data_IF_538306569039
#
_entry.id   IF_538306569039
#
_cell.length_a   1.000
_cell.length_b   1.000
_cell.length_c   1.000
_cell.angle_alpha   90.00
_cell.angle_beta   90.00
_cell.angle_gamma   90.00
#
_symmetry.space_group_name_H-M   'P 1'
#
loop_
_entity.id
_entity.type
_entity.pdbx_description
1 polymer ?
#
# COMPACT_ATOMS: atom_id res chain seq x y z
N UNK A 1 29.73 -20.05 -36.89
CA UNK A 1 28.60 -19.56 -38.29
C UNK A 1 28.61 -18.26 -38.14
N UNK A 2 28.59 -17.19 -39.24
CA UNK A 2 27.98 -16.09 -39.15
C UNK A 2 26.63 -15.83 -39.27
N UNK A 3 26.34 -15.46 -38.16
CA UNK A 3 25.02 -14.89 -38.32
C UNK A 3 24.52 -13.57 -38.74
N UNK A 4 23.47 -14.08 -39.88
CA UNK A 4 22.67 -13.33 -40.79
C UNK A 4 22.02 -12.20 -39.98
N UNK A 5 22.61 -11.53 -39.84
CA UNK A 5 22.34 -9.72 -39.31
C UNK A 5 21.09 -9.33 -40.34
N UNK A 6 19.55 -9.57 -39.99
CA UNK A 6 18.65 -8.65 -40.72
C UNK A 6 18.47 -7.16 -40.89
N UNK A 7 18.73 -6.56 -41.64
CA UNK A 7 18.75 -5.10 -41.61
C UNK A 7 17.18 -4.33 -41.83
N UNK A 8 16.90 -3.76 -40.65
CA UNK A 8 15.55 -3.20 -41.10
C UNK A 8 15.14 -1.79 -40.69
N UNK A 9 14.62 -1.29 -41.77
CA UNK A 9 14.15 0.17 -42.37
C UNK A 9 12.98 1.05 -40.99
N UNK A 10 13.52 1.59 -40.76
CA UNK A 10 13.07 2.25 -39.57
C UNK A 10 12.71 3.88 -40.38
N UNK A 11 11.58 5.01 -39.35
CA UNK A 11 11.74 5.84 -39.64
C UNK A 11 12.85 6.63 -38.45
N UNK A 12 13.40 8.15 -38.81
CA UNK A 12 14.26 8.77 -38.35
C UNK A 12 13.78 9.04 -37.23
N UNK A 13 12.38 9.59 -36.73
CA UNK A 13 12.11 9.78 -35.57
C UNK A 13 12.35 8.48 -34.87
N UNK A 14 12.12 7.23 -35.05
CA UNK A 14 12.31 5.87 -34.53
C UNK A 14 13.30 5.70 -33.75
N UNK A 15 14.37 6.05 -34.76
CA UNK A 15 15.86 6.09 -34.57
C UNK A 15 16.54 6.93 -33.79
N UNK A 16 15.70 8.20 -34.04
CA UNK A 16 16.27 8.89 -32.53
C UNK A 16 15.93 8.77 -31.06
N UNK A 17 15.11 8.34 -31.08
CA UNK A 17 14.42 7.78 -29.83
C UNK A 17 15.06 6.59 -29.17
N UNK A 18 14.83 5.58 -30.10
CA UNK A 18 15.81 4.27 -29.90
C UNK A 18 17.73 4.48 -29.67
N UNK A 19 18.19 5.91 -30.44
CA UNK A 19 19.56 6.27 -29.69
C UNK A 19 19.75 7.10 -28.57
N UNK A 20 18.92 7.58 -27.55
CA UNK A 20 18.48 7.74 -26.56
C UNK A 20 18.03 6.89 -25.27
N UNK A 21 17.69 5.72 -25.90
CA UNK A 21 17.07 5.27 -25.08
C UNK A 21 18.39 3.59 -24.75
N UNK A 22 19.39 3.36 -25.92
CA UNK A 22 19.67 2.24 -25.97
C UNK A 22 21.34 3.38 -25.38
N UNK A 23 21.49 4.34 -25.75
CA UNK A 23 22.85 4.86 -24.88
C UNK A 23 24.08 4.58 -25.37
N UNK A 24 24.86 3.66 -24.45
CA UNK A 24 26.26 2.87 -25.06
C UNK A 24 25.89 1.19 -25.71
N UNK A 25 24.61 0.98 -25.31
CA UNK A 25 24.34 -0.78 -25.13
C UNK A 25 24.77 -0.66 -26.62
N UNK A 26 24.62 -2.12 -27.44
CA UNK A 26 24.51 -2.24 -28.89
C UNK A 26 22.73 -2.17 -29.49
N UNK A 27 22.57 -1.97 -30.24
CA UNK A 27 21.15 -1.71 -30.41
C UNK A 27 20.10 -3.23 -30.64
N UNK A 28 20.90 -4.62 -30.76
CA UNK A 28 20.50 -5.65 -30.04
C UNK A 28 20.23 -5.85 -28.59
N UNK A 29 20.66 -5.55 -27.82
CA UNK A 29 20.75 -5.68 -26.46
C UNK A 29 19.55 -4.65 -26.25
N UNK A 30 19.57 -3.72 -26.76
CA UNK A 30 18.74 -2.61 -25.93
C UNK A 30 17.27 -3.16 -26.44
N UNK A 31 17.37 -3.72 -27.74
CA UNK A 31 15.80 -4.94 -28.43
C UNK A 31 15.49 -5.75 -27.75
N UNK A 32 16.39 -6.63 -27.27
CA UNK A 32 16.74 -7.86 -26.15
C UNK A 32 16.38 -7.45 -24.79
N UNK A 33 16.19 -6.25 -24.28
CA UNK A 33 15.39 -6.03 -22.96
C UNK A 33 14.62 -5.33 -23.10
N UNK A 34 14.40 -4.58 -24.10
CA UNK A 34 12.79 -4.02 -24.76
C UNK A 34 11.77 -5.24 -24.72
N UNK A 35 12.19 -6.12 -25.50
CA UNK A 35 11.20 -7.94 -25.54
C UNK A 35 10.86 -8.23 -24.26
N UNK A 36 12.52 -8.67 -23.57
CA UNK A 36 12.07 -9.36 -22.30
C UNK A 36 11.19 -8.07 -21.08
N UNK A 37 11.41 -6.87 -21.35
CA UNK A 37 10.11 -6.25 -20.46
C UNK A 37 8.98 -6.44 -20.79
N UNK A 38 8.27 -6.54 -22.48
CA UNK A 38 7.00 -6.78 -22.26
C UNK A 38 6.35 -8.18 -21.63
N UNK A 39 7.39 -9.26 -22.34
CA UNK A 39 7.57 -10.53 -21.66
C UNK A 39 7.31 -10.89 -20.20
N UNK A 40 8.33 -10.12 -19.46
CA UNK A 40 8.24 -9.96 -18.09
C UNK A 40 6.72 -9.40 -17.73
N UNK A 41 6.19 -8.25 -18.21
CA UNK A 41 5.34 -7.31 -17.35
C UNK A 41 4.16 -8.15 -18.31
N UNK A 42 3.63 -8.35 -19.52
CA UNK A 42 2.84 -8.97 -20.44
C UNK A 42 2.33 -7.73 -20.88
N UNK A 43 2.93 -6.67 -21.28
CA UNK A 43 2.13 -5.35 -21.64
C UNK A 43 2.13 -5.66 -23.14
N UNK A 44 1.09 -5.74 -23.15
CA UNK A 44 0.99 -5.51 -25.12
C UNK A 44 1.22 -4.12 -25.85
N UNK A 45 2.07 -4.08 -26.42
CA UNK A 45 2.78 -2.87 -27.20
C UNK A 45 1.50 -2.27 -27.84
N UNK A 46 0.61 -3.12 -28.28
CA UNK A 46 -0.41 -2.78 -29.91
C UNK A 46 -1.81 -2.18 -28.96
N UNK A 47 -1.62 -2.52 -28.18
CA UNK A 47 -2.87 -1.82 -27.23
C UNK A 47 -2.80 -0.48 -26.13
N UNK A 48 -1.80 -0.35 -26.04
CA UNK A 48 -1.74 0.83 -26.10
C UNK A 48 -1.45 1.20 -24.05
N UNK A 49 -1.37 -0.06 -23.51
CA UNK A 49 -1.43 -0.06 -22.18
C UNK A 49 -0.57 0.98 -21.37
N UNK A 50 -1.12 1.40 -20.55
CA UNK A 50 -0.26 2.20 -19.74
C UNK A 50 0.71 1.46 -18.46
N UNK A 51 2.13 1.48 -19.13
CA UNK A 51 3.31 0.58 -18.45
C UNK A 51 3.13 0.53 -16.98
N UNK A 52 2.83 -0.87 -15.96
CA UNK A 52 2.97 -1.00 -14.52
C UNK A 52 3.53 0.19 -13.72
N UNK A 53 5.22 1.06 -14.29
CA UNK A 53 5.69 1.49 -13.43
C UNK A 53 4.90 3.12 -13.66
N UNK A 54 4.69 3.07 -14.40
CA UNK A 54 4.13 4.47 -14.70
C UNK A 54 2.97 4.46 -14.15
N UNK A 55 2.05 3.82 -13.54
CA UNK A 55 0.67 3.75 -12.18
C UNK A 55 1.57 3.43 -10.88
N UNK A 56 2.65 2.38 -10.72
CA UNK A 56 3.51 2.94 -9.37
C UNK A 56 3.67 4.15 -9.12
N UNK A 57 4.22 4.72 -9.74
CA UNK A 57 5.04 6.31 -9.88
C UNK A 57 3.59 7.34 -9.54
N UNK A 58 2.84 7.09 -10.19
CA UNK A 58 1.44 8.45 -10.29
C UNK A 58 0.62 7.69 -8.97
N UNK A 59 0.48 6.42 -8.25
CA UNK A 59 0.55 6.23 -7.47
C UNK A 59 1.13 6.50 -5.86
N UNK A 60 2.61 6.65 -5.90
CA UNK A 60 3.42 6.84 -5.03
C UNK A 60 3.10 8.48 -4.95
N UNK A 61 3.24 9.25 -5.71
CA UNK A 61 3.46 10.95 -5.60
C UNK A 61 1.69 11.10 -5.65
N UNK A 62 0.61 10.50 -6.12
CA UNK A 62 -0.59 10.52 -5.39
C UNK A 62 -1.05 10.42 -3.69
N UNK A 63 -0.23 9.70 -3.48
CA UNK A 63 -0.15 9.09 -1.85
C UNK A 63 0.94 10.01 -0.84
N UNK A 64 1.85 10.88 -1.42
CA UNK A 64 2.73 11.84 -1.38
C UNK A 64 2.33 13.14 -0.78
N UNK A 65 1.25 13.38 -1.80
CA UNK A 65 0.56 14.25 -1.92
C UNK A 65 -0.45 14.63 -0.92
N UNK A 66 -1.24 13.44 -0.44
CA UNK A 66 -2.15 13.26 0.87
C UNK A 66 -1.86 13.67 1.62
N UNK A 67 -0.35 12.90 2.46
CA UNK A 67 0.10 12.90 3.53
C UNK A 67 0.82 14.26 3.60
N UNK A 68 0.65 15.05 2.63
CA UNK A 68 1.67 16.48 2.70
C UNK A 68 0.49 17.26 2.88
N UNK A 69 -0.55 17.09 2.60
CA UNK A 69 -1.64 18.04 3.00
C UNK A 69 -2.16 17.99 4.08
N UNK A 70 -1.76 16.44 4.59
CA UNK A 70 -2.78 16.53 6.15
C UNK A 70 -1.70 17.08 7.00
N UNK A 71 -0.45 16.83 6.60
CA UNK A 71 0.57 17.79 7.53
C UNK A 71 0.48 19.02 7.36
N UNK A 72 0.11 19.67 6.81
CA UNK A 72 -0.18 21.06 6.56
C UNK A 72 -1.86 21.87 7.26
N UNK A 73 -2.80 20.72 7.48
CA UNK A 73 -3.65 20.74 8.27
C UNK A 73 -3.61 20.69 9.69
N UNK A 74 -2.61 19.40 10.43
CA UNK A 74 -1.82 19.22 11.28
C UNK A 74 -1.83 20.58 11.82
N UNK A 75 -0.36 21.18 11.17
CA UNK A 75 0.21 22.73 11.19
C UNK A 75 -1.00 24.05 11.79
N UNK A 76 -1.97 23.80 11.28
CA UNK A 76 -3.06 24.92 10.99
C UNK A 76 -3.60 24.36 12.26
N UNK A 77 -3.98 22.91 12.84
CA UNK A 77 -4.62 23.26 14.19
C UNK A 77 -3.80 23.51 15.21
N UNK A 78 -2.41 23.32 15.11
CA UNK A 78 -1.69 23.26 16.30
C UNK A 78 -1.70 25.07 16.58
N UNK A 79 -1.38 25.37 15.28
CA UNK A 79 -1.20 27.29 15.15
C UNK A 79 -2.76 27.67 15.98
N UNK A 80 -3.62 27.47 15.03
CA UNK A 80 -5.13 27.18 16.20
C UNK A 80 -5.35 27.34 17.70
N UNK A 81 -4.84 26.28 17.80
CA UNK A 81 -4.56 25.70 19.25
C UNK A 81 -3.47 26.54 20.18
N UNK A 82 -2.56 27.17 19.57
CA UNK A 82 -1.38 27.91 20.34
C UNK A 82 -2.32 29.60 20.25
N UNK A 83 -2.74 30.29 19.42
CA UNK A 83 -3.24 31.45 19.25
C UNK A 83 -4.61 31.53 20.02
N UNK A 84 -5.13 30.73 20.32
CA UNK A 84 -6.97 30.36 20.78
C UNK A 84 -7.07 30.04 22.24
N UNK A 85 -6.08 29.11 22.53
CA UNK A 85 -6.32 28.32 23.36
C UNK A 85 -4.82 28.77 24.29
N UNK A 86 -3.98 28.30 24.25
CA UNK A 86 -2.53 28.79 24.90
C UNK A 86 -2.12 29.95 25.35
N UNK A 87 -1.85 30.80 24.51
CA UNK A 87 -1.26 32.46 24.30
C UNK A 87 -2.50 33.00 25.27
N UNK A 88 -3.92 32.95 25.52
CA UNK A 88 -5.08 33.48 26.08
C UNK A 88 -4.78 33.12 27.67
N UNK A 89 -4.26 31.88 27.93
CA UNK A 89 -4.00 31.73 29.22
C UNK A 89 -2.62 32.04 29.67
N UNK A 90 -2.03 31.98 28.85
CA UNK A 90 0.01 32.56 29.04
C UNK A 90 -0.64 34.01 29.64
N UNK A 91 -1.16 35.05 28.90
CA UNK A 91 -1.56 36.17 29.28
C UNK A 91 -2.57 36.43 30.36
N UNK A 92 -2.81 35.26 30.40
CA UNK A 92 -4.46 35.67 31.76
C UNK A 92 -3.58 35.49 32.99
N UNK A 93 -2.32 34.35 33.02
CA UNK A 93 -1.48 34.27 33.75
C UNK A 93 -0.38 35.57 34.40
N UNK A 94 0.26 35.84 33.22
CA UNK A 94 0.53 36.75 33.52
C UNK A 94 0.22 38.06 33.94
N UNK A 95 -0.98 38.75 33.44
CA UNK A 95 -1.70 39.47 33.77
C UNK A 95 -2.64 39.40 35.28
N UNK A 96 -2.68 38.52 36.21
CA UNK A 96 -2.81 37.73 37.23
C UNK A 96 -1.75 37.77 38.31
N UNK A 97 -0.77 38.09 37.80
CA UNK A 97 0.62 38.22 38.55
C UNK A 97 0.98 39.34 38.78
N UNK A 98 0.33 40.64 37.85
CA UNK A 98 1.12 41.88 37.81
C UNK A 98 -0.14 43.15 38.70
N UNK A 99 -1.51 42.54 38.79
CA UNK A 99 -2.68 43.38 39.10
C UNK A 99 -3.11 42.84 40.48
N UNK A 100 -2.59 43.76 41.33
CA UNK A 100 -3.29 44.11 42.68
C UNK A 100 -3.91 43.17 43.91
N UNK A 101 -3.65 43.18 44.95
CA UNK A 101 -4.32 43.19 46.29
C UNK A 101 -5.80 43.94 45.77
N UNK A 102 -6.79 43.45 45.27
CA UNK A 102 -7.98 43.62 46.06
C UNK A 102 -9.50 43.32 46.01
N UNK A 103 -10.00 42.52 46.66
CA UNK A 103 -11.48 42.58 46.74
C UNK A 103 -12.16 42.17 45.63
N UNK A 104 -11.98 40.93 45.04
CA UNK A 104 -13.06 40.30 44.22
C UNK A 104 -13.13 38.68 44.59
N UNK A 105 -14.29 38.32 44.78
CA UNK A 105 -14.62 36.54 44.71
C UNK A 105 -13.33 36.14 43.54
N UNK A 106 -13.14 34.93 44.51
CA UNK A 106 -12.21 34.05 43.32
C UNK A 106 -13.30 33.08 42.69
N UNK A 107 -13.25 33.14 41.48
CA UNK A 107 -14.26 32.45 40.74
C UNK A 107 -12.75 31.74 40.13
N UNK A 108 -12.28 31.04 41.03
CA UNK A 108 -11.03 30.21 40.29
C UNK A 108 -12.11 29.11 39.22
N UNK A 109 -11.29 28.78 38.38
CA UNK A 109 -11.93 27.83 37.02
C UNK A 109 -11.75 26.45 38.07
N UNK A 110 -12.01 26.26 39.40
CA UNK A 110 -12.18 24.68 39.92
C UNK A 110 -12.88 23.94 38.65
N UNK A 111 -11.98 22.98 38.40
CA UNK A 111 -12.76 21.93 37.56
C UNK A 111 -13.28 21.11 38.67
N UNK A 112 -14.32 20.83 38.76
CA UNK A 112 -14.96 20.06 40.00
C UNK A 112 -14.55 18.79 40.21
N UNK A 113 -14.43 18.27 41.01
CA UNK A 113 -13.66 16.96 41.44
C UNK A 113 -14.34 16.19 40.75
N UNK A 114 -16.14 15.98 40.76
CA UNK A 114 -16.71 15.83 39.97
C UNK A 114 -16.43 15.02 38.36
N UNK A 115 -15.69 16.31 37.62
CA UNK A 115 -15.47 16.60 36.29
C UNK A 115 -14.55 15.61 36.07
N UNK A 116 -13.48 15.58 36.93
CA UNK A 116 -12.15 14.91 37.34
C UNK A 116 -12.42 13.45 37.45
N UNK A 117 -13.12 12.86 38.33
CA UNK A 117 -13.89 11.74 37.90
C UNK A 117 -14.33 11.07 37.26
N UNK A 118 -15.32 11.95 36.79
CA UNK A 118 -16.19 11.15 35.18
C UNK A 118 -14.98 10.92 34.25
N UNK A 119 -14.05 11.80 34.17
CA UNK A 119 -12.91 11.87 32.79
C UNK A 119 -12.28 10.59 33.13
N UNK A 120 -11.20 10.66 34.74
CA UNK A 120 -10.76 8.93 35.24
C UNK A 120 -12.05 8.07 34.36
N UNK A 121 -13.33 8.02 34.89
CA UNK A 121 -14.10 6.65 34.58
C UNK A 121 -13.90 6.86 33.13
N UNK A 122 -14.52 7.48 33.02
CA UNK A 122 -14.54 7.29 31.01
C UNK A 122 -13.07 7.09 30.36
N UNK A 123 -11.67 7.31 30.86
CA UNK A 123 -10.96 7.10 30.43
C UNK A 123 -10.66 5.28 30.83
N UNK A 124 -10.92 4.95 31.64
CA UNK A 124 -10.94 3.47 32.60
C UNK A 124 -11.88 2.44 31.51
N UNK A 125 -13.19 3.43 31.28
CA UNK A 125 -13.77 2.62 29.97
C UNK A 125 -13.20 2.97 29.09
N UNK A 126 -12.55 3.77 28.60
CA UNK A 126 -12.51 3.35 26.73
C UNK A 126 -10.71 2.37 26.76
N UNK A 127 -10.45 2.65 27.87
CA UNK A 127 -8.98 1.53 27.88
C UNK A 127 -9.53 0.14 27.86
N UNK A 128 -10.45 -0.17 28.44
CA UNK A 128 -11.29 -1.65 28.57
C UNK A 128 -11.36 -2.13 27.02
N UNK A 129 -12.13 -0.56 26.88
CA UNK A 129 -12.87 -1.10 25.01
C UNK A 129 -11.78 -1.12 23.92
N UNK A 130 -10.62 -0.52 24.28
CA UNK A 130 -9.19 -0.74 23.51
C UNK A 130 -9.11 -2.14 23.39
N UNK A 131 -8.90 -2.58 24.84
CA UNK A 131 -7.95 -4.05 25.28
C UNK A 131 -9.17 -5.07 24.07
N UNK A 132 -10.10 -4.67 24.38
CA UNK A 132 -11.84 -5.71 23.52
C UNK A 132 -11.32 -6.10 22.32
N UNK A 133 -11.17 -4.73 21.63
CA UNK A 133 -11.30 -4.30 20.20
C UNK A 133 -9.90 -4.87 19.80
N UNK A 134 -9.22 -4.78 20.57
CA UNK A 134 -7.30 -5.62 19.94
C UNK A 134 -8.05 -7.48 20.16
N UNK A 135 -8.40 -8.10 21.54
CA UNK A 135 -8.18 -9.06 21.40
C UNK A 135 -9.19 -9.90 20.25
N UNK A 136 -10.54 -9.10 19.82
CA UNK A 136 -11.12 -9.34 18.74
C UNK A 136 -10.46 -9.25 17.12
N UNK A 137 -9.69 -8.38 16.71
CA UNK A 137 -8.54 -8.13 15.86
C UNK A 137 -7.48 -9.64 15.80
N UNK A 138 -7.24 -9.69 16.91
CA UNK A 138 -6.16 -10.95 17.04
C UNK A 138 -7.38 -11.86 16.83
N UNK A 139 -8.54 -12.63 16.92
CA UNK A 139 -9.13 -13.66 17.08
C UNK A 139 -9.70 -13.48 15.25
N UNK A 140 -10.35 -12.57 14.83
CA UNK A 140 -10.43 -12.48 13.44
C UNK A 140 -9.42 -12.63 12.54
N UNK A 141 -7.65 -12.20 12.81
CA UNK A 141 -6.67 -12.85 11.88
C UNK A 141 -6.32 -14.00 12.50
N UNK A 142 -6.40 -15.16 13.68
CA UNK A 142 -6.52 -15.90 13.70
C UNK A 142 -7.38 -17.11 12.95
N UNK A 143 -8.84 -16.38 12.96
CA UNK A 143 -9.59 -17.11 12.03
C UNK A 143 -9.39 -16.81 10.08
N UNK A 144 -8.95 -15.71 10.08
CA UNK A 144 -8.36 -15.39 8.82
C UNK A 144 -7.49 -16.37 8.36
N UNK A 145 -6.31 -16.19 9.70
CA UNK A 145 -5.55 -17.47 9.28
C UNK A 145 -5.71 -18.83 8.64
N UNK A 146 -6.94 -19.40 9.78
CA UNK A 146 -7.16 -20.79 9.60
C UNK A 146 -8.40 -21.14 8.60
N UNK A 147 -8.74 -20.02 8.32
CA UNK A 147 -9.69 -19.99 7.01
C UNK A 147 -8.84 -20.33 5.78
N UNK A 148 -7.75 -20.40 5.76
CA UNK A 148 -6.65 -19.73 4.49
C UNK A 148 -7.36 -20.96 3.35
N UNK A 149 -8.02 -21.25 2.89
CA UNK A 149 -8.89 -21.45 1.61
C UNK A 149 -7.29 -21.20 0.29
N UNK A 150 -7.15 -20.55 0.29
CA UNK A 150 -5.34 -20.47 -0.65
C UNK A 150 -4.41 -21.53 -0.57
N UNK A 151 -4.33 -21.27 1.08
CA UNK A 151 -3.12 -22.02 1.02
C UNK A 151 -3.33 -23.93 1.06
N UNK A 152 -4.85 -24.23 1.15
CA UNK A 152 -5.28 -25.49 0.96
C UNK A 152 -5.36 -26.02 -0.60
N UNK A 153 -5.75 -24.60 -1.24
CA UNK A 153 -5.88 -24.64 -2.84
C UNK A 153 -4.56 -25.07 -3.39
N UNK A 154 -3.59 -24.13 -2.37
CA UNK A 154 -1.76 -23.94 -3.27
C UNK A 154 -1.38 -25.04 -2.59
N UNK A 155 -1.58 -26.33 -1.33
CA UNK A 155 -0.81 -27.45 -1.19
C UNK A 155 -1.87 -28.41 -2.12
N UNK A 156 -3.09 -28.49 -2.30
CA UNK A 156 -3.60 -29.27 -3.36
C UNK A 156 -3.46 -29.09 -5.07
N UNK A 157 -2.54 -28.35 -5.30
CA UNK A 157 -2.28 -27.74 -6.49
C UNK A 157 -0.67 -28.44 -6.82
N UNK A 158 -0.07 -27.83 -5.35
CA UNK A 158 1.85 -28.20 -5.25
C UNK A 158 1.47 -29.85 -5.54
N UNK A 159 0.22 -31.06 -4.70
CA UNK A 159 0.31 -32.25 -4.73
C UNK A 159 0.07 -32.77 -6.17
N UNK A 160 -0.65 -31.85 -6.55
CA UNK A 160 -1.27 -32.42 -8.24
C UNK A 160 -0.08 -31.84 -9.59
N UNK A 161 0.92 -31.19 -9.03
CA UNK A 161 1.95 -31.31 -9.96
C UNK A 161 3.05 -32.17 -9.32
N UNK A 162 3.18 -32.66 -8.13
CA UNK A 162 4.67 -33.38 -7.78
C UNK A 162 4.01 -34.75 -8.19
N UNK A 163 2.87 -35.81 -8.20
CA UNK A 163 2.33 -36.68 -8.83
C UNK A 163 2.41 -37.10 -10.09
N UNK A 164 2.62 -36.26 -11.22
CA UNK A 164 2.66 -36.43 -12.22
C UNK A 164 4.53 -35.66 -12.97
N UNK A 165 5.28 -36.29 -13.52
CA UNK A 165 6.12 -35.90 -14.19
C UNK A 165 5.34 -34.79 -15.35
N UNK A 166 5.20 -33.47 -14.79
CA UNK A 166 4.78 -32.59 -16.09
C UNK A 166 6.20 -32.22 -16.72
N UNK A 167 6.43 -32.43 -17.93
CA UNK A 167 7.78 -32.24 -19.00
C UNK A 167 7.27 -30.36 -18.48
N UNK A 168 8.77 -29.80 -18.30
CA UNK A 168 9.45 -28.63 -18.06
C UNK A 168 9.36 -28.25 -19.25
N UNK A 169 8.90 -26.64 -19.78
CA UNK A 169 9.58 -25.81 -20.92
C UNK A 169 11.19 -25.75 -20.54
N UNK A 170 11.67 -25.32 -21.51
CA UNK A 170 13.28 -24.93 -21.10
C UNK A 170 13.97 -23.99 -20.24
N UNK A 171 12.64 -22.80 -19.97
CA UNK A 171 12.71 -21.90 -19.08
C UNK A 171 11.88 -22.71 -17.92
N UNK A 172 11.60 -23.90 -17.11
CA UNK A 172 11.83 -24.35 -16.27
C UNK A 172 9.87 -24.07 -15.60
N UNK A 173 9.30 -23.76 -17.01
CA UNK A 173 7.64 -23.78 -16.31
C UNK A 173 7.19 -25.35 -16.82
N UNK A 174 6.46 -25.88 -16.08
CA UNK A 174 5.15 -27.21 -16.15
C UNK A 174 4.30 -26.95 -17.53
N UNK A 175 4.35 -27.65 -18.60
CA UNK A 175 3.47 -27.91 -19.46
C UNK A 175 2.01 -28.98 -19.45
N UNK A 176 1.12 -27.86 -18.73
CA UNK A 176 -0.08 -28.23 -18.14
C UNK A 176 -0.73 -29.08 -19.62
N UNK A 177 -1.10 -30.10 -19.53
CA UNK A 177 -2.48 -30.65 -20.20
C UNK A 177 -3.93 -30.50 -20.85
N UNK A 178 -3.77 -30.34 -21.38
CA UNK A 178 -5.66 -29.92 -21.59
C UNK A 178 -6.43 -30.74 -20.41
N UNK A 179 -6.26 -32.09 -20.03
CA UNK A 179 -6.84 -32.63 -19.38
C UNK A 179 -6.74 -32.10 -17.54
N UNK A 180 -5.17 -31.68 -17.61
CA UNK A 180 -4.97 -31.45 -16.10
C UNK A 180 -5.05 -29.80 -16.14
N UNK A 181 -5.75 -29.11 -17.03
CA UNK A 181 -6.56 -27.57 -16.45
C UNK A 181 -7.60 -28.21 -16.25
N UNK A 182 -8.24 -28.98 -16.75
CA UNK A 182 -9.46 -29.32 -16.58
C UNK A 182 -10.07 -29.61 -14.89
N UNK A 183 -9.26 -30.59 -14.69
CA UNK A 183 -8.93 -31.54 -13.23
C UNK A 183 -8.91 -30.00 -12.58
N UNK A 184 -7.82 -29.04 -12.42
CA UNK A 184 -7.09 -27.95 -12.06
C UNK A 184 -8.60 -27.53 -11.62
N UNK A 185 -9.47 -26.48 -12.78
CA UNK A 185 -10.52 -25.83 -13.04
C UNK A 185 -12.01 -26.33 -12.01
N UNK A 186 -11.70 -27.81 -12.06
CA UNK A 186 -12.64 -28.16 -11.56
C UNK A 186 -12.65 -28.47 -9.86
N UNK A 187 -11.53 -28.89 -9.97
CA UNK A 187 -11.31 -28.47 -8.11
C UNK A 187 -11.37 -27.37 -7.52
N UNK A 188 -10.50 -25.68 -8.63
CA UNK A 188 -10.91 -24.81 -8.03
C UNK A 188 -12.45 -24.40 -7.69
N UNK A 189 -13.28 -24.88 -8.56
CA UNK A 189 -14.75 -24.74 -8.87
C UNK A 189 -15.48 -24.93 -7.59
N UNK A 190 -15.10 -26.14 -6.76
CA UNK A 190 -15.66 -26.38 -5.62
C UNK A 190 -15.14 -25.85 -4.67
N UNK A 191 -14.22 -25.46 -4.37
CA UNK A 191 -13.47 -24.25 -3.10
C UNK A 191 -14.47 -23.07 -3.71
N UNK A 192 -15.13 -22.69 -4.60
CA UNK A 192 -15.74 -21.40 -4.93
C UNK A 192 -16.89 -21.80 -4.43
N UNK A 193 -17.47 -22.78 -4.45
CA UNK A 193 -18.98 -23.28 -4.29
C UNK A 193 -19.59 -23.52 -2.75
N UNK A 194 -18.50 -23.09 -1.80
CA UNK A 194 -18.42 -23.79 0.00
C UNK A 194 -18.60 -22.21 0.15
#
# INVERSE_FOLDING_TARGET
MAEEYKSIKIKEDVKNRLDRYKKRCSYSDCLDEMLGYFELTGVEPRLGQTPPVATFVSTMKSGNAVLLKRMDDLIKILRNIEINKIDPILHSVEDGFFSDRSNTPEVGLSVSEEELYQVIQMNEKLKSDIRNKDILIQKLRSDAIENNVIQDIISDIEELLSDRILSSNKDGFFLLSREHRDQLIRKIRTYINV
#
